data_IF_720022066507
#
_entry.id   IF_720022066507
#
_cell.length_a   1.000
_cell.length_b   1.000
_cell.length_c   1.000
_cell.angle_alpha   90.00
_cell.angle_beta   90.00
_cell.angle_gamma   90.00
#
_symmetry.space_group_name_H-M   'P 1'
#
loop_
_entity.id
_entity.type
_entity.pdbx_description
1 polymer ?
#
# COMPACT_ATOMS: atom_id res chain seq x y z
N UNK A 1 8.28 2.43 10.46
CA UNK A 1 7.24 1.07 10.67
C UNK A 1 7.55 0.80 12.18
N UNK A 2 7.64 1.42 13.13
CA UNK A 2 8.00 1.01 14.91
C UNK A 2 7.48 1.59 15.48
N UNK A 3 5.57 1.97 14.82
CA UNK A 3 4.62 2.10 15.55
C UNK A 3 4.08 1.39 16.33
N UNK A 4 3.13 0.22 16.28
CA UNK A 4 3.35 -0.70 16.99
C UNK A 4 3.92 -1.52 18.33
N UNK A 5 3.68 -0.99 19.38
CA UNK A 5 4.04 -1.39 20.55
C UNK A 5 3.45 -3.26 20.97
N UNK A 6 4.55 -3.97 21.04
CA UNK A 6 4.36 -5.40 21.18
C UNK A 6 4.29 -5.72 22.46
N UNK A 7 4.30 -4.90 23.58
CA UNK A 7 3.68 -5.21 25.09
C UNK A 7 2.55 -4.57 25.04
N UNK A 8 2.00 -3.53 23.99
CA UNK A 8 0.63 -3.16 24.10
C UNK A 8 -0.55 -4.20 23.22
N UNK A 9 -0.11 -4.89 22.23
CA UNK A 9 -0.88 -6.11 21.95
C UNK A 9 -1.14 -7.36 22.26
N UNK A 10 -2.52 -8.19 22.10
CA UNK A 10 -2.80 -8.40 22.95
C UNK A 10 -1.71 -9.95 23.47
N UNK A 11 -1.52 -10.43 24.91
CA UNK A 11 -0.80 -11.15 25.47
C UNK A 11 -0.90 -12.67 24.89
N UNK A 12 -1.53 -12.73 23.74
CA UNK A 12 -1.35 -14.06 22.91
C UNK A 12 -0.36 -14.68 22.08
N UNK A 13 0.32 -15.61 23.06
CA UNK A 13 1.52 -15.98 22.45
C UNK A 13 1.70 -16.37 20.88
N UNK A 14 0.57 -16.46 20.72
CA UNK A 14 -0.17 -16.24 18.90
C UNK A 14 0.34 -15.08 18.26
N UNK A 15 0.63 -14.13 18.37
CA UNK A 15 1.00 -13.03 18.11
C UNK A 15 2.20 -12.36 17.15
N UNK A 16 2.49 -12.81 16.09
CA UNK A 16 3.96 -11.88 16.06
C UNK A 16 3.63 -10.61 15.12
N UNK A 17 5.09 -10.05 15.56
CA UNK A 17 5.22 -8.14 15.27
C UNK A 17 6.20 -8.27 14.17
N UNK A 18 5.73 -7.84 13.58
CA UNK A 18 6.96 -7.44 12.30
C UNK A 18 7.29 -5.86 12.67
N UNK A 19 8.35 -6.14 13.19
CA UNK A 19 8.73 -4.43 13.63
C UNK A 19 10.10 -3.82 12.91
N UNK A 20 9.80 -2.75 12.48
CA UNK A 20 11.23 -2.23 11.60
C UNK A 20 11.03 -1.53 10.40
N UNK A 21 12.48 -1.54 10.00
CA UNK A 21 12.34 -0.57 8.46
C UNK A 21 13.32 -1.62 7.50
N UNK A 22 13.32 -1.36 6.45
CA UNK A 22 13.97 -1.98 5.69
C UNK A 22 13.61 -3.53 5.12
N UNK A 23 12.88 -3.54 4.91
CA UNK A 23 12.08 -5.31 5.33
C UNK A 23 11.67 -5.39 3.48
N UNK A 24 12.13 -6.58 2.83
CA UNK A 24 12.54 -6.88 1.59
C UNK A 24 10.81 -6.49 0.87
N UNK A 25 9.55 -6.80 1.36
CA UNK A 25 8.45 -5.96 0.56
C UNK A 25 7.67 -5.09 1.43
N UNK A 26 8.62 -4.68 2.56
CA UNK A 26 7.75 -3.31 3.26
C UNK A 26 6.53 -3.58 3.98
N UNK A 27 5.63 -3.01 3.26
CA UNK A 27 4.22 -2.90 4.29
C UNK A 27 3.96 -4.81 4.21
N UNK A 28 3.80 -5.71 3.27
CA UNK A 28 3.47 -7.08 3.61
C UNK A 28 4.84 -7.99 3.26
N UNK A 29 5.75 -7.63 3.95
CA UNK A 29 6.69 -8.79 4.03
C UNK A 29 6.76 -10.16 4.49
N UNK A 30 5.47 -9.89 5.27
CA UNK A 30 5.34 -11.57 5.65
C UNK A 30 4.78 -12.46 4.42
N UNK A 31 4.42 -12.30 3.63
CA UNK A 31 3.62 -12.65 2.48
C UNK A 31 4.50 -13.69 1.81
N UNK A 32 6.03 -13.31 1.92
CA UNK A 32 6.95 -14.36 0.63
C UNK A 32 7.76 -15.35 1.15
N UNK A 33 6.98 -15.33 2.72
CA UNK A 33 7.62 -16.80 3.81
C UNK A 33 6.38 -17.87 3.70
N UNK A 34 6.70 -19.10 2.88
CA UNK A 34 5.78 -19.99 2.41
C UNK A 34 5.66 -20.68 4.08
N UNK A 35 6.43 -21.02 4.81
CA UNK A 35 6.26 -21.61 5.69
C UNK A 35 5.35 -21.35 6.73
N UNK A 36 5.32 -19.75 6.73
CA UNK A 36 4.33 -18.56 7.31
C UNK A 36 3.61 -17.83 6.76
N UNK A 37 2.75 -18.35 5.62
CA UNK A 37 2.01 -17.55 4.48
C UNK A 37 0.55 -17.89 5.20
N UNK A 38 -0.09 -16.40 5.36
CA UNK A 38 -1.59 -16.34 6.08
C UNK A 38 -2.59 -17.07 5.51
N UNK A 39 -3.25 -17.33 5.81
CA UNK A 39 -4.45 -17.58 4.31
C UNK A 39 -5.06 -16.58 4.14
N UNK A 40 -4.76 -15.28 4.76
CA UNK A 40 -5.46 -14.35 4.22
C UNK A 40 -4.85 -12.51 4.97
N UNK A 41 -4.99 -11.75 4.42
CA UNK A 41 -4.87 -10.60 4.66
C UNK A 41 -5.89 -9.69 4.96
N UNK A 42 -5.26 -8.49 6.05
CA UNK A 42 -6.35 -7.64 6.69
C UNK A 42 -5.63 -6.19 6.72
N UNK A 43 -6.03 -5.45 5.80
CA UNK A 43 -5.46 -3.70 5.60
C UNK A 43 -5.72 -2.77 6.48
N UNK A 44 -5.63 -2.70 8.02
CA UNK A 44 -5.84 -1.87 8.71
C UNK A 44 -5.43 -0.88 8.78
N UNK A 45 -6.58 0.44 8.72
CA UNK A 45 -5.80 1.49 8.74
C UNK A 45 -5.50 2.13 7.40
N UNK A 46 -5.74 2.06 6.61
CA UNK A 46 -5.07 2.26 5.26
C UNK A 46 -5.94 4.06 4.55
N UNK A 47 -5.19 4.43 4.02
CA UNK A 47 -5.35 5.78 3.16
C UNK A 47 -5.54 5.85 1.77
N UNK A 48 -5.83 6.97 1.31
CA UNK A 48 -5.78 6.91 -0.16
C UNK A 48 -4.78 7.23 -0.63
N UNK A 49 -4.40 6.87 -2.41
CA UNK A 49 -3.38 7.09 -2.70
C UNK A 49 -2.99 8.88 -3.03
N UNK A 50 -1.58 8.78 -3.67
CA UNK A 50 -0.78 10.16 -3.99
C UNK A 50 -1.89 11.21 -4.71
N UNK A 51 -2.42 12.13 -4.51
CA UNK A 51 -3.32 13.28 -5.59
C UNK A 51 -4.46 12.90 -5.24
N UNK A 52 -4.76 12.39 -4.49
CA UNK A 52 -6.11 11.62 -4.00
C UNK A 52 -7.27 13.08 -3.27
N UNK A 53 -7.95 13.83 -3.97
CA UNK A 53 -8.36 15.10 -4.03
C UNK A 53 -8.47 15.47 -2.09
N UNK A 54 -9.31 14.46 -1.65
CA UNK A 54 -9.58 14.94 -0.23
C UNK A 54 -8.74 13.59 0.82
N UNK A 55 -8.73 12.77 0.38
CA UNK A 55 -8.20 11.60 1.09
C UNK A 55 -7.38 11.71 2.48
N UNK A 56 -7.24 11.16 3.71
CA UNK A 56 -6.86 11.95 5.02
C UNK A 56 -5.38 11.59 4.63
N UNK A 57 -4.77 12.19 4.65
CA UNK A 57 -2.94 11.64 4.55
C UNK A 57 -2.80 10.91 3.20
N UNK A 58 -3.36 11.47 2.21
CA UNK A 58 -3.07 10.66 0.70
C UNK A 58 -1.87 11.00 0.43
N UNK A 59 -1.41 9.52 -0.02
CA UNK A 59 0.31 9.55 -0.37
C UNK A 59 0.28 7.61 -0.99
N UNK A 60 1.79 7.80 -1.52
CA UNK A 60 1.71 6.78 -1.95
C UNK A 60 3.46 5.88 -1.40
N UNK A 61 3.69 5.37 -0.55
CA UNK A 61 5.01 5.07 -0.57
C UNK A 61 5.81 6.17 0.30
N UNK A 62 6.07 6.89 -0.93
CA UNK A 62 7.03 7.81 0.03
C UNK A 62 6.78 9.20 -0.43
N UNK A 63 5.67 9.85 -0.09
CA UNK A 63 5.15 11.15 -0.39
C UNK A 63 5.65 11.86 -0.56
N UNK A 64 7.28 12.44 -0.57
CA UNK A 64 7.81 13.51 -1.38
C UNK A 64 8.66 13.36 -2.17
N UNK A 65 8.46 11.71 -2.85
CA UNK A 65 8.70 11.36 -3.98
C UNK A 65 7.94 11.12 -5.33
N UNK A 66 6.68 10.17 -4.76
CA UNK A 66 5.72 9.94 -5.41
C UNK A 66 4.84 10.99 -5.72
N UNK A 67 4.94 11.62 -6.84
CA UNK A 67 3.62 12.46 -7.27
C UNK A 67 2.57 11.60 -7.67
N UNK A 68 2.32 10.23 -8.50
CA UNK A 68 1.74 9.63 -9.07
C UNK A 68 2.60 8.30 -8.88
N UNK A 69 1.21 7.43 -8.71
CA UNK A 69 1.75 5.80 -9.21
C UNK A 69 0.63 4.77 -10.01
N UNK A 70 0.97 4.36 -11.47
CA UNK A 70 0.00 3.42 -11.84
C UNK A 70 0.26 1.94 -11.87
N UNK A 71 -0.55 1.28 -11.78
CA UNK A 71 -0.17 0.15 -12.17
C UNK A 71 -1.12 -0.52 -13.29
N UNK A 72 -0.48 -0.61 -14.15
CA UNK A 72 -1.14 -0.92 -15.65
C UNK A 72 -1.88 -0.28 -16.70
N UNK A 73 -1.22 1.33 -16.28
CA UNK A 73 -2.24 2.20 -17.05
C UNK A 73 -3.05 2.51 -16.10
N UNK A 74 -3.37 2.34 -14.71
CA UNK A 74 -4.27 2.88 -13.83
C UNK A 74 -3.88 3.13 -12.27
N UNK A 75 -4.51 4.50 -12.14
CA UNK A 75 -4.14 5.19 -10.96
C UNK A 75 -4.07 4.32 -9.82
N UNK A 76 -2.90 4.51 -9.04
CA UNK A 76 -2.93 3.23 -7.82
C UNK A 76 -2.31 3.81 -6.58
N UNK A 77 -3.36 3.67 -5.59
CA UNK A 77 -2.26 3.51 -3.91
C UNK A 77 -1.75 2.15 -3.40
N UNK A 78 -1.26 2.14 -1.95
CA UNK A 78 -0.74 1.60 -1.34
C UNK A 78 -1.50 0.39 -1.61
N UNK A 79 -2.92 0.59 -1.17
CA UNK A 79 -4.21 -0.39 -1.06
C UNK A 79 -3.56 -1.74 -2.52
N UNK A 80 -3.88 -1.08 -3.72
CA UNK A 80 -3.67 -1.79 -4.90
C UNK A 80 -2.18 -2.47 -4.98
N UNK A 81 -1.22 -1.53 -4.79
CA UNK A 81 -0.03 -1.87 -5.01
C UNK A 81 0.30 -3.27 -4.54
N UNK A 82 -0.03 -3.47 -2.79
CA UNK A 82 -0.19 -4.20 -1.90
C UNK A 82 -0.69 -5.61 -2.19
N UNK A 83 -2.31 -5.50 -2.36
CA UNK A 83 -2.94 -6.44 -3.26
C UNK A 83 -2.41 -7.00 -3.97
N UNK A 84 -1.81 -6.17 -5.03
CA UNK A 84 -1.67 -7.15 -6.03
C UNK A 84 -0.04 -8.19 -5.69
N UNK A 85 0.87 -7.39 -4.82
CA UNK A 85 1.69 -8.58 -4.26
C UNK A 85 1.29 -9.54 -3.03
N UNK A 86 0.01 -9.23 -2.88
CA UNK A 86 -0.39 -10.08 -1.89
C UNK A 86 -1.07 -11.25 -2.81
N UNK A 87 -1.74 -11.14 -4.23
CA UNK A 87 -2.17 -11.79 -5.01
C UNK A 87 -0.74 -12.59 -5.93
N UNK A 88 -0.08 -12.04 -5.78
CA UNK A 88 1.15 -12.87 -6.42
C UNK A 88 1.84 -13.78 -5.58
N UNK A 89 2.25 -13.58 -4.11
CA UNK A 89 2.07 -14.64 -3.28
C UNK A 89 0.64 -15.68 -2.82
N UNK A 90 -0.43 -15.68 -3.54
CA UNK A 90 -1.46 -16.02 -3.31
C UNK A 90 -2.08 -16.02 -2.08
N UNK A 91 -2.35 -15.01 -1.40
CA UNK A 91 -2.29 -13.91 -0.24
C UNK A 91 -3.58 -13.37 -0.36
N UNK A 92 -5.05 -14.18 -0.43
CA UNK A 92 -6.43 -12.88 -0.49
C UNK A 92 -6.33 -11.47 0.35
N UNK A 93 -6.96 -10.45 0.42
CA UNK A 93 -7.61 -9.61 0.83
C UNK A 93 -9.07 -9.91 1.46
N UNK A 94 -9.13 -10.04 2.75
CA UNK A 94 -10.22 -10.22 3.29
C UNK A 94 -11.07 -9.25 3.76
N UNK A 95 -10.21 -7.88 4.26
CA UNK A 95 -10.93 -7.01 5.16
C UNK A 95 -9.98 -5.35 4.81
N UNK A 96 -10.53 -4.48 4.62
CA UNK A 96 -10.20 -3.22 4.83
C UNK A 96 -10.38 -2.16 5.52
N UNK A 97 -9.96 -1.48 6.36
CA UNK A 97 -10.15 -0.05 7.17
C UNK A 97 -9.22 1.26 6.62
N UNK A 98 -10.04 2.35 6.95
CA UNK A 98 -9.51 3.21 6.65
C UNK A 98 -10.67 4.78 6.33
N UNK A 99 -10.93 5.56 5.57
CA UNK A 99 -11.73 6.72 5.13
C UNK A 99 -12.87 6.30 4.16
N UNK A 100 -13.42 6.93 3.67
CA UNK A 100 -14.11 6.97 3.07
C UNK A 100 -13.76 6.98 1.88
N UNK A 101 -12.47 7.61 1.06
CA UNK A 101 -11.77 7.77 0.09
C UNK A 101 -11.14 6.52 -0.17
N UNK A 102 -10.38 5.91 0.68
CA UNK A 102 -9.38 4.85 0.31
C UNK A 102 -10.57 3.62 0.23
N UNK A 103 -11.58 3.47 0.51
CA UNK A 103 -12.86 2.17 0.55
C UNK A 103 -13.40 2.51 -1.01
N UNK A 104 -13.59 3.68 -1.33
CA UNK A 104 -14.07 4.10 -2.65
C UNK A 104 -12.91 3.29 -3.55
N UNK A 105 -11.76 3.96 -3.55
CA UNK A 105 -10.16 3.54 -4.33
C UNK A 105 -10.50 2.10 -4.38
N UNK A 106 -10.62 1.54 -3.41
CA UNK A 106 -10.13 -0.04 -2.98
C UNK A 106 -11.04 -0.85 -3.52
N UNK A 107 -12.54 -0.41 -3.64
CA UNK A 107 -13.27 -1.32 -4.29
C UNK A 107 -13.30 -1.18 -6.15
N UNK A 108 -12.59 -0.28 -6.55
CA UNK A 108 -11.97 -0.50 -8.00
C UNK A 108 -11.04 -2.00 -8.59
N UNK A 109 -10.65 -2.10 -7.24
CA UNK A 109 -9.02 -2.60 -7.10
C UNK A 109 -9.68 -4.00 -6.51
N UNK A 110 -10.40 -4.40 -5.65
CA UNK A 110 -10.70 -5.22 -5.12
C UNK A 110 -11.75 -5.99 -4.92
N UNK A 111 -12.88 -5.39 -5.44
CA UNK A 111 -14.64 -5.50 -5.76
C UNK A 111 -14.92 -5.15 -4.50
N UNK A 112 -16.23 -6.00 -4.31
CA UNK A 112 -17.13 -5.92 -2.54
C UNK A 112 -16.87 -7.07 -1.58
N UNK A 113 -15.25 -6.03 -0.91
CA UNK A 113 -14.52 -6.42 -0.05
C UNK A 113 -15.39 -6.44 1.43
N UNK A 114 -14.87 -6.50 2.30
CA UNK A 114 -15.39 -6.22 3.51
C UNK A 114 -14.56 -4.95 4.03
N UNK A 115 -15.34 -3.69 4.11
CA UNK A 115 -14.76 -2.16 4.03
C UNK A 115 -14.93 -1.78 5.51
N UNK A 116 -14.48 -1.13 6.46
CA UNK A 116 -15.09 -0.51 7.59
C UNK A 116 -14.22 0.58 7.66
N UNK A 117 -15.49 1.65 6.95
CA UNK A 117 -14.91 3.21 7.16
C UNK A 117 -14.80 3.43 8.70
N UNK A 118 -13.77 3.86 8.95
CA UNK A 118 -13.39 4.46 10.75
C UNK A 118 -13.31 5.58 10.74
N UNK A 119 -13.36 6.40 9.78
CA UNK A 119 -13.47 8.26 9.71
C UNK A 119 -13.87 8.74 8.38
N UNK A 120 -14.55 9.78 8.15
CA UNK A 120 -14.86 10.49 7.41
C UNK A 120 -13.71 11.88 6.82
N UNK A 121 -13.40 11.77 5.29
CA UNK A 121 -12.44 12.52 5.04
C UNK A 121 -12.95 13.66 4.65
N UNK A 122 -12.58 15.05 5.14
CA UNK A 122 -12.79 16.76 5.28
C UNK A 122 -11.45 17.13 4.07
N UNK A 123 -10.44 16.89 4.40
CA UNK A 123 -9.30 16.76 3.52
C UNK A 123 -8.02 16.24 3.83
N UNK A 124 -7.01 16.59 3.14
CA UNK A 124 -6.16 15.64 2.97
C UNK A 124 -5.48 15.44 4.67
N UNK A 125 -5.46 17.02 5.49
CA UNK A 125 -5.06 16.84 7.14
C UNK A 125 -6.23 16.76 7.31
N UNK A 126 -8.00 16.79 7.72
CA UNK A 126 -8.54 16.77 8.53
C UNK A 126 -9.88 15.98 8.19
N UNK A 127 -10.55 15.40 9.39
CA UNK A 127 -11.58 14.05 8.96
C UNK A 127 -12.44 14.46 10.20
N UNK A 128 -13.58 13.92 9.91
CA UNK A 128 -14.91 13.55 10.83
C UNK A 128 -14.60 12.65 11.68
N UNK A 129 -14.37 12.00 13.11
CA UNK A 129 -13.84 11.20 13.45
C UNK A 129 -15.24 10.40 14.47
N UNK A 130 -15.33 9.09 13.96
CA UNK A 130 -16.35 8.17 15.39
C UNK A 130 -15.37 8.28 16.79
N UNK A 131 -16.47 7.99 17.69
CA UNK A 131 -16.07 7.58 18.68
C UNK A 131 -15.09 6.55 18.88
N UNK A 132 -14.01 5.96 19.73
CA UNK A 132 -12.90 5.08 19.64
C UNK A 132 -14.19 3.82 19.77
N UNK A 133 -14.64 3.60 20.76
CA UNK A 133 -15.52 2.74 21.13
C UNK A 133 -16.42 2.23 20.09
N UNK A 134 -16.83 3.47 19.43
CA UNK A 134 -17.81 2.67 18.16
C UNK A 134 -16.82 2.34 16.82
N UNK A 135 -15.53 2.50 17.00
CA UNK A 135 -14.55 2.07 15.82
C UNK A 135 -14.55 0.44 16.39
N UNK A 136 -13.52 0.34 17.62
CA UNK A 136 -13.13 -0.85 17.73
C UNK A 136 -14.17 -1.98 17.88
N UNK A 137 -15.74 -1.44 17.63
CA UNK A 137 -16.90 -2.44 17.80
C UNK A 137 -16.81 -2.89 16.75
N UNK A 138 -16.91 -1.26 15.37
CA UNK A 138 -17.31 -1.77 14.08
C UNK A 138 -15.79 -2.91 13.86
N UNK A 139 -14.60 -2.59 14.03
CA UNK A 139 -13.58 -3.24 13.50
C UNK A 139 -13.47 -4.39 13.93
N UNK A 140 -13.75 -4.86 15.03
CA UNK A 140 -13.98 -6.56 16.04
C UNK A 140 -14.95 -6.94 15.32
N UNK A 141 -15.99 -6.45 14.87
CA UNK A 141 -17.54 -7.18 14.43
C UNK A 141 -16.93 -7.79 12.91
N UNK A 142 -16.69 -6.57 12.20
CA UNK A 142 -16.27 -6.93 10.38
C UNK A 142 -14.84 -7.89 10.39
N UNK A 143 -14.05 -8.02 11.47
CA UNK A 143 -12.63 -8.88 11.79
C UNK A 143 -13.23 -10.20 11.85
N UNK A 144 -14.00 -10.52 12.52
CA UNK A 144 -14.58 -11.67 13.02
C UNK A 144 -15.44 -12.35 11.79
N UNK A 145 -15.97 -11.44 11.33
CA UNK A 145 -16.73 -12.14 9.76
C UNK A 145 -15.53 -12.52 8.90
N UNK A 146 -15.21 -11.24 8.31
CA UNK A 146 -14.26 -11.94 7.54
C UNK A 146 -13.06 -13.30 7.66
N UNK A 147 -12.57 -13.26 9.25
CA UNK A 147 -12.39 -14.40 8.94
C UNK A 147 -13.02 -15.79 9.35
N UNK A 148 -14.45 -15.72 9.47
CA UNK A 148 -15.48 -17.08 9.35
C UNK A 148 -15.77 -17.00 7.95
N UNK A 149 -15.82 -16.24 6.85
CA UNK A 149 -16.41 -16.24 5.89
C UNK A 149 -15.22 -15.85 4.62
N UNK A 150 -14.76 -16.94 3.99
CA UNK A 150 -13.64 -16.79 2.95
C UNK A 150 -14.40 -16.73 1.52
N UNK A 151 -15.88 -16.49 1.78
CA UNK A 151 -16.94 -16.39 0.60
C UNK A 151 -16.17 -14.55 0.12
N UNK A 152 -15.91 -13.67 1.05
CA UNK A 152 -15.71 -12.28 1.20
C UNK A 152 -14.21 -11.89 0.83
N UNK A 153 -13.62 -12.85 0.43
CA UNK A 153 -11.62 -12.92 0.33
C UNK A 153 -11.77 -13.04 -0.87
N UNK A 154 -10.86 -11.42 -1.72
CA UNK A 154 -10.70 -11.55 -2.66
C UNK A 154 -9.41 -11.63 -3.28
N UNK A 155 -8.90 -11.71 -4.47
CA UNK A 155 -7.25 -11.75 -4.82
C UNK A 155 -7.34 -10.80 -6.19
N UNK A 156 -6.30 -10.06 -6.53
CA UNK A 156 -6.20 -9.23 -7.16
C UNK A 156 -5.38 -10.05 -8.48
N UNK A 157 -6.38 -9.11 -9.34
CA UNK A 157 -5.46 -10.41 -11.00
C UNK A 157 -4.88 -9.54 -11.58
N UNK A 158 -3.38 -9.98 -11.24
CA UNK A 158 -2.62 -9.95 -11.74
C UNK A 158 -2.19 -9.80 -13.20
N UNK A 159 -1.83 -8.88 -13.87
CA UNK A 159 -1.53 -8.98 -15.56
C UNK A 159 -0.23 -9.68 -15.72
N UNK A 160 -0.12 -10.73 -16.57
CA UNK A 160 1.32 -11.69 -17.05
C UNK A 160 2.98 -10.54 -17.01
N UNK A 161 2.38 -9.42 -17.39
CA UNK A 161 3.36 -8.13 -17.46
C UNK A 161 2.73 -7.16 -16.72
N UNK A 162 3.46 -6.87 -15.72
CA UNK A 162 2.63 -5.99 -14.86
C UNK A 162 3.83 -4.64 -15.17
N UNK A 163 3.03 -3.49 -15.55
CA UNK A 163 4.21 -2.26 -15.54
C UNK A 163 3.32 -1.16 -14.38
N UNK A 164 4.41 -0.74 -13.39
CA UNK A 164 4.14 0.30 -12.53
C UNK A 164 5.09 1.37 -13.19
N UNK A 165 4.40 2.71 -13.05
CA UNK A 165 4.35 3.85 -13.58
C UNK A 165 4.21 4.50 -12.16
N UNK A 166 5.83 5.43 -12.63
CA UNK A 166 5.62 6.51 -10.97
C UNK A 166 6.46 8.01 -12.03
N UNK A 167 5.22 8.94 -11.33
CA UNK A 167 5.93 10.29 -11.74
C UNK A 167 6.18 10.35 -10.44
N UNK A 168 7.39 11.18 -10.86
CA UNK A 168 8.06 11.71 -9.62
C UNK A 168 7.96 13.51 -8.97
N UNK A 169 8.05 13.74 -8.34
CA UNK A 169 8.23 15.71 -7.87
C UNK A 169 8.85 16.59 -9.04
N UNK A 170 10.44 15.45 -8.80
CA UNK A 170 11.27 16.40 -9.51
C UNK A 170 12.05 15.45 -10.46
N UNK A 171 12.25 15.68 -11.74
CA UNK A 171 12.97 15.57 -12.74
C UNK A 171 14.42 14.31 -12.45
N UNK A 172 15.15 15.04 -11.03
CA UNK A 172 16.32 14.54 -10.84
C UNK A 172 16.15 13.48 -10.35
N UNK A 173 14.84 13.43 -9.08
CA UNK A 173 14.62 12.10 -8.84
C UNK A 173 14.32 11.16 -9.79
N UNK A 174 13.68 11.59 -11.04
CA UNK A 174 13.99 10.35 -11.81
C UNK A 174 15.08 9.47 -12.68
N UNK A 175 16.30 10.48 -13.02
CA UNK A 175 17.37 10.63 -13.39
C UNK A 175 17.96 9.65 -12.52
N UNK A 176 17.93 9.95 -11.27
CA UNK A 176 18.30 8.58 -10.30
C UNK A 176 18.03 7.45 -10.06
N UNK A 177 16.87 7.55 -10.67
CA UNK A 177 15.85 6.12 -10.99
C UNK A 177 16.28 5.28 -12.11
N UNK A 178 17.03 6.11 -12.87
CA UNK A 178 17.38 5.10 -14.57
C UNK A 178 18.85 4.57 -14.16
N UNK A 179 19.31 5.48 -12.89
CA UNK A 179 20.59 4.04 -12.65
C UNK A 179 20.01 2.75 -12.46
N UNK A 180 19.37 2.27 -12.01
CA UNK A 180 19.05 0.64 -12.09
C UNK A 180 18.42 0.49 -13.67
N UNK A 181 19.00 -0.43 -14.08
CA UNK A 181 19.19 -1.64 -15.49
C UNK A 181 17.46 -1.89 -15.77
N UNK A 182 16.97 -1.27 -16.42
CA UNK A 182 15.48 -1.94 -17.46
C UNK A 182 14.47 -0.76 -16.39
N UNK A 183 15.03 0.06 -16.19
CA UNK A 183 13.82 1.30 -15.59
C UNK A 183 13.80 1.73 -17.02
N UNK A 184 12.52 2.49 -17.82
CA UNK A 184 12.13 3.12 -18.77
C UNK A 184 12.23 4.42 -18.45
N UNK A 185 12.71 5.63 -19.04
CA UNK A 185 11.73 7.13 -18.62
C UNK A 185 10.99 7.41 -19.87
N UNK A 186 9.80 7.67 -19.45
CA UNK A 186 8.39 8.17 -20.26
C UNK A 186 8.37 9.70 -20.41
N UNK A 187 8.91 10.29 -19.74
CA UNK A 187 8.78 11.43 -19.78
C UNK A 187 9.63 12.43 -18.74
N UNK A 188 9.59 13.90 -18.17
CA UNK A 188 10.45 14.41 -17.77
C UNK A 188 10.41 13.91 -16.15
N UNK A 189 9.78 13.66 -16.02
CA UNK A 189 9.68 12.89 -14.19
C UNK A 189 8.91 11.77 -14.30
N UNK A 190 8.58 10.91 -15.03
CA UNK A 190 7.51 9.75 -14.96
C UNK A 190 8.93 8.61 -15.33
N UNK A 191 8.70 7.36 -14.49
CA UNK A 191 9.40 6.01 -15.10
C UNK A 191 8.39 5.15 -15.27
N UNK A 192 8.66 3.92 -15.69
CA UNK A 192 7.78 3.11 -15.77
C UNK A 192 9.07 1.85 -15.69
N UNK A 193 8.20 0.87 -14.61
CA UNK A 193 9.18 -0.48 -13.84
C UNK A 193 7.95 -1.87 -15.06
N UNK A 194 8.76 -2.33 -15.94
CA UNK A 194 7.88 -3.58 -16.87
C UNK A 194 8.83 -4.95 -16.18
N UNK A 195 8.21 -6.03 -15.77
CA UNK A 195 8.37 -7.18 -15.17
C UNK A 195 7.71 -8.22 -14.97
N UNK A 196 7.63 -9.06 -15.46
CA UNK A 196 7.04 -10.51 -15.15
C UNK A 196 6.94 -10.81 -13.91
N UNK A 197 7.75 -11.12 -13.13
CA UNK A 197 7.94 -11.05 -11.46
C UNK A 197 7.57 -10.03 -11.36
N UNK A 198 6.48 -10.38 -10.31
CA UNK A 198 5.64 -8.41 -10.17
C UNK A 198 6.35 -8.29 -8.44
N UNK A 199 6.91 -9.58 -7.77
CA UNK A 199 7.72 -9.05 -6.53
C UNK A 199 8.93 -8.29 -7.09
N UNK A 200 9.77 -8.58 -8.39
CA UNK A 200 10.84 -7.83 -8.53
C UNK A 200 10.59 -6.28 -9.09
N UNK A 201 9.54 -6.06 -9.89
CA UNK A 201 8.69 -4.93 -10.38
C UNK A 201 8.65 -4.36 -8.61
N UNK A 202 7.87 -4.34 -7.58
CA UNK A 202 7.70 -4.15 -6.36
C UNK A 202 9.10 -3.59 -5.55
N UNK A 203 9.94 -4.81 -5.59
CA UNK A 203 11.40 -4.31 -4.82
C UNK A 203 12.37 -2.93 -5.78
N UNK A 204 12.25 -2.94 -7.33
CA UNK A 204 12.28 -2.10 -7.77
C UNK A 204 11.86 -0.43 -7.67
N UNK A 205 10.14 -0.90 -7.40
CA UNK A 205 9.64 0.44 -6.89
C UNK A 205 10.36 1.31 -5.33
N UNK A 206 10.84 0.08 -4.86
CA UNK A 206 11.03 0.24 -3.27
C UNK A 206 12.86 0.79 -3.53
N UNK A 207 13.33 0.26 -4.40
CA UNK A 207 14.82 1.17 -4.70
C UNK A 207 14.48 2.52 -5.38
N UNK A 208 13.87 2.43 -6.10
CA UNK A 208 13.07 3.96 -6.54
C UNK A 208 13.21 5.13 -6.23
N UNK A 209 12.28 4.63 -4.93
CA UNK A 209 11.69 5.60 -3.69
C UNK A 209 12.90 6.06 -3.01
N UNK A 210 14.17 5.02 -2.61
CA UNK A 210 14.90 5.44 -2.27
C UNK A 210 15.99 5.83 -2.48
N UNK A 211 16.43 5.89 -4.10
CA UNK A 211 17.32 6.60 -4.87
C UNK A 211 16.57 7.85 -4.93
N UNK A 212 15.60 8.00 -4.94
CA UNK A 212 14.99 9.72 -5.24
C UNK A 212 15.17 10.27 -3.90
N UNK A 213 14.70 9.75 -2.53
CA UNK A 213 15.55 10.40 -1.30
C UNK A 213 16.71 10.90 -1.19
N UNK A 214 17.60 10.61 -2.06
CA UNK A 214 19.11 10.76 -1.80
C UNK A 214 19.59 12.05 -3.02
N UNK A 215 18.29 12.66 -3.79
CA UNK A 215 18.40 13.48 -4.69
C UNK A 215 17.78 14.84 -3.89
N UNK A 216 18.08 14.98 -2.79
CA UNK A 216 17.88 16.66 -2.20
C UNK A 216 18.66 17.63 -3.09
N UNK A 217 17.95 18.31 -3.24
CA UNK A 217 18.52 19.66 -4.04
C UNK A 217 19.62 20.27 -3.10
N UNK A 218 20.87 19.97 -3.64
CA UNK A 218 21.76 20.89 -2.83
C UNK A 218 22.18 22.22 -2.56
N UNK A 219 21.31 22.93 -3.49
CA UNK A 219 21.33 24.80 -3.88
C UNK A 219 20.06 25.31 -3.30
N UNK A 220 18.88 24.49 -2.80
CA UNK A 220 17.92 25.17 -2.56
C UNK A 220 16.86 24.64 -1.13
N UNK A 221 17.47 23.42 -0.28
CA UNK A 221 17.54 22.87 0.92
C UNK A 221 17.30 23.88 2.25
#
# INVERSE_FOLDING_TARGET
MRNLRIEDLVESPAVYLRSGWQKPFSMVSGLSEAERRPDFAIFLGYHARAGHPHGVLSHTYRAQIFFEVKLDGKPVGETGLNAALASYFGVPIAMLTGDDAVIEEARQWLGDLTFVQVKEAVSRYSAILPSHAGNLAKIRKAAKEAALNSSCWHKYELKPQSSIEITMFDPSMADAAELIPGIERLDARTIAIKHSDYSKAFRMMLAVGALGASRKDPYFS
#
